data_IF_766323082201
#
_entry.id   IF_766323082201
#
_cell.length_a   1.000
_cell.length_b   1.000
_cell.length_c   1.000
_cell.angle_alpha   90.00
_cell.angle_beta   90.00
_cell.angle_gamma   90.00
#
_symmetry.space_group_name_H-M   'P 1'
#
loop_
_entity.id
_entity.type
_entity.pdbx_description
1 polymer ?
#
# COMPACT_ATOMS: atom_id res chain seq x y z
N UNK A 1 25.86 -4.56 -6.27
CA UNK A 1 25.15 -3.75 -6.54
C UNK A 1 24.43 -3.85 -5.20
N UNK A 2 23.32 -2.46 -4.78
CA UNK A 2 22.60 -2.21 -3.41
C UNK A 2 21.32 -2.99 -3.68
N UNK A 3 21.25 -4.25 -2.40
CA UNK A 3 20.10 -4.67 -2.54
C UNK A 3 18.44 -3.75 -2.34
N UNK A 4 18.05 -4.25 -3.59
CA UNK A 4 16.49 -3.23 -3.52
C UNK A 4 15.02 -3.51 -2.14
N UNK A 5 14.47 -3.19 -1.91
CA UNK A 5 13.63 -2.97 -1.07
C UNK A 5 11.97 -2.37 -1.65
N UNK A 6 10.74 -3.00 -1.75
CA UNK A 6 9.73 -2.42 -2.07
C UNK A 6 8.84 -1.94 -0.95
N UNK A 7 8.66 -0.83 -0.56
CA UNK A 7 7.74 0.03 0.17
C UNK A 7 6.34 0.01 -0.21
N UNK A 8 5.06 -0.17 -0.18
CA UNK A 8 3.80 -0.15 -0.40
C UNK A 8 2.74 0.10 0.60
N UNK A 9 2.26 1.56 0.17
CA UNK A 9 1.30 2.12 0.89
C UNK A 9 -0.31 1.68 -0.20
N UNK A 10 -0.91 0.91 0.40
CA UNK A 10 -2.25 0.42 -0.66
C UNK A 10 -2.98 1.15 -0.88
N UNK A 11 -4.04 0.65 -1.56
CA UNK A 11 -5.30 1.14 -2.05
C UNK A 11 -6.01 1.36 -0.84
N UNK A 12 -7.15 2.32 -0.76
CA UNK A 12 -8.08 2.48 -0.04
C UNK A 12 -9.76 1.87 -0.44
N UNK A 13 -10.42 0.77 -0.03
CA UNK A 13 -11.47 0.20 -0.87
C UNK A 13 -12.49 0.93 0.22
N UNK A 14 -13.50 1.90 0.16
CA UNK A 14 -14.47 2.41 0.93
C UNK A 14 -15.34 2.98 0.26
N UNK A 15 -16.43 3.73 1.17
CA UNK A 15 -17.40 4.49 0.78
C UNK A 15 -17.06 6.46 0.51
N UNK A 16 -15.97 6.75 1.06
CA UNK A 16 -15.19 8.07 1.03
C UNK A 16 -14.01 7.59 1.80
N UNK A 17 -12.66 8.13 0.72
CA UNK A 17 -11.79 8.95 1.34
C UNK A 17 -11.42 10.15 0.58
N UNK A 18 -10.36 10.71 1.21
CA UNK A 18 -9.91 12.10 0.85
C UNK A 18 -8.55 12.36 0.90
N UNK A 19 -8.15 13.56 -0.21
CA UNK A 19 -6.74 13.38 0.38
C UNK A 19 -7.07 14.78 0.80
N UNK A 20 -6.74 14.66 2.28
CA UNK A 20 -6.55 15.82 3.10
C UNK A 20 -4.30 15.73 3.93
N UNK A 21 -4.07 15.91 2.48
CA UNK A 21 -2.42 15.39 2.52
C UNK A 21 -1.97 14.34 3.33
N UNK A 22 -3.10 13.31 3.31
CA UNK A 22 -2.91 11.41 3.69
C UNK A 22 -1.60 11.39 2.98
N UNK A 23 -0.28 10.88 3.98
CA UNK A 23 0.66 10.71 3.67
C UNK A 23 1.40 9.32 4.33
N UNK A 24 1.94 7.50 4.10
CA UNK A 24 1.93 6.86 4.85
C UNK A 24 3.38 7.29 5.73
N UNK A 25 2.96 8.35 6.67
CA UNK A 25 4.42 8.69 7.51
C UNK A 25 5.20 7.68 8.15
N UNK A 26 4.91 6.73 8.50
CA UNK A 26 5.19 5.71 9.32
C UNK A 26 6.51 5.08 8.14
N UNK A 27 5.79 4.94 6.71
CA UNK A 27 6.53 3.88 6.01
C UNK A 27 7.66 5.15 5.44
N UNK A 28 7.47 6.30 5.51
CA UNK A 28 8.47 7.25 5.01
C UNK A 28 9.39 7.53 5.76
N UNK A 29 9.27 7.24 6.91
CA UNK A 29 10.35 7.20 8.14
C UNK A 29 11.18 5.76 8.08
N UNK A 30 10.74 4.34 7.63
CA UNK A 30 11.07 3.36 7.43
C UNK A 30 11.87 3.53 5.88
N UNK A 31 11.54 4.25 5.48
CA UNK A 31 12.14 4.70 3.59
C UNK A 31 13.87 4.91 4.03
N UNK A 32 13.29 6.25 5.15
CA UNK A 32 14.81 6.93 5.13
C UNK A 32 15.54 6.10 5.81
N UNK A 33 14.79 5.16 7.09
CA UNK A 33 16.18 4.45 7.46
C UNK A 33 16.69 3.19 6.73
N UNK A 34 16.05 2.68 5.75
CA UNK A 34 16.44 1.55 5.27
C UNK A 34 17.79 2.13 3.89
N UNK A 35 17.17 3.50 3.42
CA UNK A 35 18.29 4.03 2.80
C UNK A 35 19.54 4.61 3.05
N UNK A 36 19.72 4.96 4.61
CA UNK A 36 20.83 4.76 5.38
C UNK A 36 21.99 4.00 5.65
N UNK A 37 21.03 2.89 5.30
CA UNK A 37 21.41 1.37 5.52
C UNK A 37 22.13 0.78 4.14
N UNK A 38 22.20 1.66 3.41
CA UNK A 38 22.72 1.26 1.90
C UNK A 38 21.63 0.32 1.28
N UNK A 39 20.30 0.09 1.35
CA UNK A 39 19.29 0.22 0.46
C UNK A 39 18.63 1.10 -0.29
N UNK A 40 18.63 0.09 -1.35
CA UNK A 40 17.90 0.73 -2.67
C UNK A 40 16.18 0.87 -2.08
N UNK A 41 15.54 2.17 -2.33
CA UNK A 41 13.58 1.90 -1.82
C UNK A 41 13.39 2.30 -2.60
N UNK A 42 12.10 1.66 -3.23
CA UNK A 42 11.19 2.15 -4.42
C UNK A 42 9.97 1.91 -3.55
N UNK A 43 9.33 3.20 -3.49
CA UNK A 43 8.19 3.42 -2.93
C UNK A 43 6.83 3.42 -4.11
N UNK A 44 5.86 3.13 -3.79
CA UNK A 44 4.80 2.45 -4.16
C UNK A 44 3.60 3.16 -3.18
N UNK A 45 3.29 4.46 -3.76
CA UNK A 45 2.20 4.91 -3.31
C UNK A 45 0.76 5.31 -3.97
N UNK A 46 0.20 3.61 -3.47
CA UNK A 46 -1.29 3.49 -4.35
C UNK A 46 -2.24 5.45 -4.38
N UNK A 47 -2.02 5.93 -3.20
CA UNK A 47 -2.94 7.01 -3.45
C UNK A 47 -1.73 8.39 -3.38
N UNK A 48 -1.49 8.24 -4.35
CA UNK A 48 -0.30 9.05 -5.36
C UNK A 48 -0.83 9.67 -6.26
N UNK A 49 -1.88 10.66 -5.97
CA UNK A 49 -2.62 11.45 -7.71
C UNK A 49 -1.52 12.03 -8.19
N UNK A 50 -0.35 12.15 -8.24
CA UNK A 50 0.71 12.89 -9.04
C UNK A 50 1.69 11.85 -9.94
N UNK A 51 0.99 9.99 -10.05
CA UNK A 51 1.59 9.53 -10.53
C UNK A 51 1.61 9.63 -12.25
N UNK A 52 2.84 9.33 -12.65
CA UNK A 52 3.03 9.89 -14.26
C UNK A 52 2.07 9.41 -15.28
N UNK A 53 2.12 8.09 -14.76
CA UNK A 53 1.82 6.76 -15.37
C UNK A 53 0.01 6.67 -15.21
N UNK A 54 -0.26 7.68 -14.15
CA UNK A 54 -1.98 8.20 -14.67
C UNK A 54 -2.01 8.95 -15.51
N UNK A 55 -1.25 9.56 -16.44
CA UNK A 55 -1.70 10.75 -17.46
C UNK A 55 -2.18 9.51 -18.79
N UNK A 56 -1.86 8.05 -19.19
CA UNK A 56 -1.94 7.16 -20.30
C UNK A 56 -3.89 6.48 -19.65
N UNK A 57 -4.10 6.76 -18.19
CA UNK A 57 -5.54 5.81 -17.95
C UNK A 57 -6.72 6.84 -18.27
N UNK A 58 -7.18 6.86 -19.23
CA UNK A 58 -8.70 7.06 -20.06
C UNK A 58 -9.87 6.89 -19.42
N UNK A 59 -10.09 5.70 -19.23
CA UNK A 59 -11.16 5.20 -18.16
C UNK A 59 -11.40 5.17 -16.43
N UNK A 60 -10.71 6.72 -15.80
CA UNK A 60 -10.88 7.08 -14.64
C UNK A 60 -10.30 8.41 -14.82
N UNK A 61 -11.77 9.11 -13.86
CA UNK A 61 -11.76 10.27 -14.35
C UNK A 61 -10.64 11.38 -13.37
N UNK A 62 -9.61 12.23 -13.76
CA UNK A 62 -8.68 12.94 -13.26
C UNK A 62 -9.54 13.41 -12.27
N UNK A 63 -8.80 13.62 -10.68
CA UNK A 63 -9.00 14.09 -9.30
C UNK A 63 -9.50 15.69 -9.59
N UNK A 64 -10.21 16.28 -9.51
CA UNK A 64 -10.63 17.53 -8.71
C UNK A 64 -9.77 17.56 -7.91
N UNK A 65 -8.64 19.21 -7.64
CA UNK A 65 -7.74 19.78 -6.37
C UNK A 65 -8.45 21.20 -6.31
N UNK A 66 -8.11 21.20 -4.55
CA UNK A 66 -8.52 21.93 -4.05
C UNK A 66 -7.30 23.16 -3.99
N UNK A 67 -7.13 24.65 -3.87
CA UNK A 67 -6.00 25.33 -3.60
C UNK A 67 -4.77 25.13 -3.18
N UNK A 68 -4.64 23.70 -1.59
CA UNK A 68 -4.14 23.95 -0.97
C UNK A 68 -3.28 22.61 -1.28
N UNK A 69 -3.78 21.52 -2.33
CA UNK A 69 -3.58 20.38 -2.57
C UNK A 69 -4.02 19.07 -2.13
N UNK A 70 -4.98 19.53 -1.25
CA UNK A 70 -6.15 18.68 -0.90
C UNK A 70 -7.09 17.99 -1.76
N UNK A 71 -8.26 17.36 -1.96
CA UNK A 71 -9.06 16.85 -2.76
C UNK A 71 -9.83 15.36 -2.96
N UNK A 72 -10.10 15.03 -4.15
CA UNK A 72 -10.20 13.53 -4.15
C UNK A 72 -9.21 12.90 -4.29
N UNK A 73 -9.33 11.69 -4.01
CA UNK A 73 -8.29 10.58 -4.76
C UNK A 73 -8.68 10.07 -6.24
N UNK A 74 -7.74 9.79 -7.18
CA UNK A 74 -7.97 8.36 -8.07
C UNK A 74 -9.20 7.29 -7.62
N UNK A 75 -10.32 7.41 -8.28
CA UNK A 75 -10.98 6.14 -7.91
C UNK A 75 -12.02 5.25 -8.68
N UNK A 76 -12.16 4.50 -8.96
CA UNK A 76 -12.90 3.14 -9.48
C UNK A 76 -14.22 2.64 -8.71
N UNK A 77 -15.29 2.69 -8.97
CA UNK A 77 -16.34 2.03 -8.47
C UNK A 77 -16.16 0.29 -8.46
N UNK A 78 -16.70 -0.08 -7.27
CA UNK A 78 -16.02 -1.73 -7.50
C UNK A 78 -17.49 -2.35 -6.28
N UNK A 79 -17.48 -3.55 -6.73
CA UNK A 79 -18.79 -3.88 -6.18
C UNK A 79 -18.57 -3.89 -4.37
N UNK A 80 -19.90 -3.81 -3.87
CA UNK A 80 -19.90 -4.08 -2.27
C UNK A 80 -19.46 -5.38 -1.63
N UNK A 81 -18.84 -5.96 -0.68
CA UNK A 81 -18.46 -6.95 0.12
C UNK A 81 -19.73 -7.30 0.57
N UNK A 82 -20.40 -8.26 0.67
CA UNK A 82 -21.40 -9.16 0.76
C UNK A 82 -21.89 -8.18 2.35
N UNK A 83 -21.56 -8.31 3.62
CA UNK A 83 -21.41 -7.63 5.00
C UNK A 83 -21.65 -5.80 4.43
N UNK A 84 -21.42 -5.39 3.62
CA UNK A 84 -21.54 -3.79 3.45
C UNK A 84 -22.82 -3.84 2.32
N UNK A 85 -23.56 -4.55 1.64
CA UNK A 85 -24.22 -4.37 0.18
C UNK A 85 -25.32 -4.00 0.60
N UNK A 86 -26.04 -3.77 1.28
CA UNK A 86 -27.17 -2.59 2.43
C UNK A 86 -27.09 -1.73 2.10
N UNK A 87 -26.06 -0.54 2.14
CA UNK A 87 -25.76 0.66 2.50
C UNK A 87 -25.76 1.12 1.17
N UNK A 88 -26.61 2.26 0.55
CA UNK A 88 -26.99 3.16 -0.17
C UNK A 88 -25.89 4.11 -0.46
N UNK A 89 -24.68 3.47 -0.84
CA UNK A 89 -23.46 4.05 -1.38
C UNK A 89 -22.95 3.37 -2.54
N UNK A 90 -22.04 4.00 -2.97
CA UNK A 90 -20.97 3.71 -3.88
C UNK A 90 -19.68 3.11 -3.54
N UNK A 91 -19.36 2.11 -3.43
CA UNK A 91 -18.07 1.45 -2.79
C UNK A 91 -16.76 2.20 -3.92
N UNK A 92 -15.86 2.42 -3.55
CA UNK A 92 -14.68 2.49 -4.68
C UNK A 92 -13.33 1.84 -3.83
N UNK A 93 -12.22 1.59 -5.11
CA UNK A 93 -11.21 1.46 -4.78
C UNK A 93 -10.48 2.90 -5.37
N UNK A 94 -9.90 3.57 -3.84
CA UNK A 94 -9.29 4.73 -4.22
C UNK A 94 -7.89 5.17 -4.04
N UNK A 95 -7.47 5.51 -5.28
CA UNK A 95 -6.16 5.30 -5.96
C UNK A 95 -5.35 5.11 -6.75
N UNK A 96 -4.23 5.30 -7.53
CA UNK A 96 -3.79 4.84 -9.12
C UNK A 96 -4.74 3.58 -9.59
N UNK A 97 -4.37 3.10 -10.90
CA UNK A 97 -4.67 2.05 -11.63
C UNK A 97 -4.35 0.70 -11.39
N UNK A 98 -4.41 -0.44 -11.34
CA UNK A 98 -3.76 -1.63 -10.96
C UNK A 98 -3.20 -1.23 -11.88
N UNK A 99 -3.05 -1.49 -13.10
CA UNK A 99 -2.63 -1.48 -14.52
C UNK A 99 -1.13 -0.76 -14.06
N UNK A 100 -0.90 0.67 -13.42
CA UNK A 100 -0.17 1.32 -12.92
C UNK A 100 0.37 1.02 -12.23
N UNK A 101 0.21 0.15 -10.82
CA UNK A 101 0.60 -0.35 -9.80
C UNK A 101 1.65 -1.72 -10.48
N UNK A 102 1.10 -2.23 -11.37
CA UNK A 102 1.80 -3.76 -11.91
C UNK A 102 3.31 -2.86 -12.66
N UNK A 103 3.00 -1.60 -13.55
CA UNK A 103 4.04 -1.19 -13.80
C UNK A 103 5.15 -0.90 -13.28
N UNK A 104 4.92 -0.39 -11.71
CA UNK A 104 5.95 0.50 -10.79
C UNK A 104 6.44 -1.11 -10.18
N UNK A 105 5.57 -2.15 -9.79
CA UNK A 105 6.43 -3.01 -8.85
C UNK A 105 6.74 -4.00 -10.10
N UNK A 106 7.12 -3.87 -11.32
CA UNK A 106 8.22 -4.52 -12.33
C UNK A 106 8.96 -3.88 -12.21
N UNK A 107 9.72 -2.81 -11.79
CA UNK A 107 10.57 -1.48 -12.54
C UNK A 107 11.55 -2.51 -11.66
N UNK A 108 11.61 -3.05 -10.37
CA UNK A 108 12.28 -3.27 -9.50
C UNK A 108 12.51 -5.03 -9.73
N UNK A 109 13.61 -5.42 -10.29
CA UNK A 109 13.77 -7.09 -10.47
C UNK A 109 14.45 -7.13 -9.29
N UNK A 110 13.60 -8.34 -8.69
CA UNK A 110 14.22 -9.60 -7.90
C UNK A 110 14.59 -8.96 -6.01
N UNK A 111 13.28 -7.99 -6.07
CA UNK A 111 13.62 -7.36 -4.97
C UNK A 111 13.76 -7.98 -3.61
N UNK A 112 14.86 -7.40 -2.58
CA UNK A 112 15.02 -8.56 -1.38
C UNK A 112 14.14 -8.48 -0.24
N UNK A 113 13.28 -7.69 -0.06
CA UNK A 113 11.79 -7.64 0.27
C UNK A 113 10.83 -6.55 -0.59
N UNK A 114 9.36 -6.95 0.01
CA UNK A 114 8.20 -6.30 -0.23
C UNK A 114 7.35 -5.75 1.12
N UNK A 115 7.79 -4.51 1.26
CA UNK A 115 6.87 -4.19 2.39
C UNK A 115 6.01 -3.35 2.64
N UNK A 116 4.71 -4.03 3.26
CA UNK A 116 3.56 -3.38 2.85
C UNK A 116 2.92 -2.76 4.09
N UNK A 117 2.06 -1.23 4.22
CA UNK A 117 2.19 -0.36 5.39
C UNK A 117 0.13 -0.73 5.38
N UNK A 118 -0.28 -0.46 6.45
CA UNK A 118 -1.65 -0.56 6.43
C UNK A 118 -1.77 0.97 7.76
N UNK A 119 -3.04 1.64 6.87
CA UNK A 119 -3.50 2.62 7.81
C UNK A 119 -4.69 2.44 8.83
N UNK A 120 -5.49 1.85 8.59
CA UNK A 120 -7.17 1.68 9.27
C UNK A 120 -7.05 0.24 9.01
N UNK A 121 -7.95 -0.69 10.23
CA UNK A 121 -8.38 -2.03 10.12
C UNK A 121 -9.47 -2.15 8.95
N UNK A 122 -9.98 -1.19 8.92
CA UNK A 122 -11.30 -1.85 7.84
C UNK A 122 -10.73 -1.49 6.23
N UNK A 123 -9.77 -0.99 5.83
CA UNK A 123 -9.30 -0.67 4.74
C UNK A 123 -8.19 -2.06 4.30
N UNK A 124 -8.11 -3.26 4.79
CA UNK A 124 -7.44 -4.54 5.00
C UNK A 124 -7.84 -5.01 3.26
N UNK A 125 -9.00 -4.63 2.51
CA UNK A 125 -9.09 -5.32 1.27
C UNK A 125 -8.02 -4.64 0.37
N UNK A 126 -7.72 -3.42 0.26
CA UNK A 126 -6.43 -2.42 -0.57
C UNK A 126 -5.15 -3.25 0.20
N UNK A 127 -4.81 -4.02 1.31
CA UNK A 127 -3.76 -4.32 1.37
C UNK A 127 -3.48 -5.97 0.84
N UNK A 128 -4.24 -6.66 0.85
CA UNK A 128 -4.97 -7.73 0.48
C UNK A 128 -4.50 -7.96 -1.40
N UNK A 129 -5.31 -6.74 -1.80
CA UNK A 129 -4.86 -7.01 -3.40
C UNK A 129 -3.55 -6.21 -3.35
N UNK A 130 -2.81 -5.50 -3.03
CA UNK A 130 -1.58 -5.74 -3.09
C UNK A 130 -0.90 -6.45 -2.81
N UNK A 131 -0.81 -7.09 -1.83
CA UNK A 131 -0.12 -8.78 -1.31
C UNK A 131 -0.78 -10.03 -2.83
N UNK A 132 -1.32 -9.75 -3.28
CA UNK A 132 -1.85 -10.91 -4.43
C UNK A 132 -1.13 -10.50 -5.54
N UNK A 133 -1.28 -9.23 -5.84
CA UNK A 133 -0.41 -8.77 -7.20
C UNK A 133 0.68 -8.73 -6.80
N UNK A 134 1.16 -8.10 -5.11
CA UNK A 134 3.14 -8.84 -5.38
C UNK A 134 3.55 -10.16 -4.79
N UNK A 135 2.95 -11.17 -4.97
CA UNK A 135 2.98 -12.04 -5.27
C UNK A 135 2.95 -12.77 -6.56
N UNK A 136 2.10 -12.51 -7.13
CA UNK A 136 2.08 -13.06 -8.84
C UNK A 136 3.23 -12.58 -9.35
N UNK A 137 3.83 -11.05 -9.12
CA UNK A 137 5.11 -10.91 -9.74
C UNK A 137 6.68 -11.19 -9.35
N UNK A 138 6.39 -10.95 -7.63
CA UNK A 138 7.55 -11.69 -7.31
C UNK A 138 7.29 -12.54 -6.40
N UNK A 139 6.94 -13.48 -6.60
CA UNK A 139 6.51 -15.48 -6.20
C UNK A 139 7.37 -15.48 -4.87
N UNK A 140 8.60 -15.21 -5.48
CA UNK A 140 9.67 -15.60 -3.87
C UNK A 140 10.49 -14.76 -3.14
N UNK A 141 9.45 -13.38 -3.41
CA UNK A 141 10.08 -12.30 -2.68
C UNK A 141 9.46 -12.07 -1.49
N UNK A 142 9.81 -12.30 -0.54
CA UNK A 142 9.36 -11.85 1.36
C UNK A 142 8.26 -10.79 1.49
N UNK A 143 7.13 -10.65 1.63
CA UNK A 143 6.01 -9.71 2.00
C UNK A 143 6.31 -9.94 3.54
N UNK A 144 6.25 -8.70 3.86
CA UNK A 144 6.09 -8.01 5.95
C UNK A 144 5.58 -7.53 5.39
N UNK A 145 4.14 -6.94 6.23
CA UNK A 145 2.98 -6.26 6.39
C UNK A 145 3.28 -5.82 7.65
N UNK A 146 3.04 -4.41 7.74
CA UNK A 146 2.81 -3.80 9.43
C UNK A 146 1.82 -2.64 8.87
N UNK A 147 1.61 -2.12 10.18
CA UNK A 147 0.44 -0.88 10.45
C UNK A 147 -0.07 -1.10 11.47
N UNK A 148 -1.12 -0.11 11.52
CA UNK A 148 -2.33 0.14 12.50
C UNK A 148 -3.12 -1.73 11.83
N UNK A 149 -3.68 -2.05 11.49
CA UNK A 149 -4.35 -2.96 10.88
C UNK A 149 -3.65 -4.76 11.21
N UNK A 150 -2.48 -4.56 10.85
CA UNK A 150 -1.10 -5.38 11.11
C UNK A 150 -1.70 -5.82 13.00
N UNK A 151 -1.17 -4.51 13.53
CA UNK A 151 -0.90 -4.20 14.70
C UNK A 151 -2.48 -4.85 16.00
N UNK A 152 -3.36 -4.58 14.85
CA UNK A 152 -4.81 -4.58 16.18
C UNK A 152 -5.40 -5.74 15.32
N UNK A 153 -5.16 -6.18 14.43
CA UNK A 153 -5.64 -7.27 13.83
C UNK A 153 -4.71 -8.35 13.00
N UNK A 154 -4.01 -8.68 14.40
CA UNK A 154 -3.02 -9.77 14.01
C UNK A 154 -3.04 -10.93 12.82
N UNK A 155 -4.32 -11.68 14.32
CA UNK A 155 -4.92 -13.22 14.01
C UNK A 155 -5.84 -13.11 12.53
N UNK A 156 -6.46 -11.84 11.79
CA UNK A 156 -7.24 -11.77 10.80
C UNK A 156 -5.98 -11.61 9.36
N UNK A 157 -5.21 -10.94 9.98
CA UNK A 157 -3.75 -10.26 9.03
C UNK A 157 -2.78 -11.68 8.58
N UNK A 158 -2.31 -12.41 9.56
CA UNK A 158 -1.84 -13.76 9.97
C UNK A 158 -2.89 -15.19 8.63
N UNK A 159 -4.20 -15.10 8.86
CA UNK A 159 -4.83 -16.23 8.27
C UNK A 159 -5.10 -15.80 7.13
N UNK A 160 -5.60 -14.62 6.54
CA UNK A 160 -6.03 -14.32 5.38
C UNK A 160 -5.03 -13.16 4.58
N UNK A 161 -3.60 -12.13 4.68
CA UNK A 161 -3.64 -11.07 3.92
C UNK A 161 -2.33 -11.99 3.26
N UNK A 162 -2.19 -13.30 3.26
CA UNK A 162 -1.16 -14.07 2.69
C UNK A 162 0.46 -13.23 2.78
N UNK A 163 0.53 -12.47 3.83
CA UNK A 163 2.01 -12.25 3.78
C UNK A 163 2.73 -12.79 4.56
N UNK A 164 3.99 -13.14 4.53
CA UNK A 164 4.68 -13.74 4.97
C UNK A 164 5.38 -13.46 6.46
N UNK A 165 5.26 -12.30 6.91
CA UNK A 165 5.57 -11.41 8.18
C UNK A 165 5.12 -10.81 8.68
N UNK A 166 3.92 -10.79 9.54
CA UNK A 166 2.98 -9.72 9.99
C UNK A 166 3.73 -9.23 11.20
N UNK A 167 4.01 -7.93 11.52
CA UNK A 167 4.62 -7.27 12.48
C UNK A 167 3.67 -6.39 12.65
N UNK A 168 3.02 -7.28 14.23
CA UNK A 168 1.53 -6.92 15.29
C UNK A 168 2.50 -6.16 16.38
N UNK A 169 3.51 -5.41 16.31
CA UNK A 169 3.54 -4.24 17.28
C UNK A 169 4.54 -3.46 17.07
N UNK A 170 4.79 -1.86 16.90
CA UNK A 170 5.61 -0.69 16.29
C UNK A 170 6.85 -1.06 17.60
N UNK A 171 6.67 -1.27 18.98
CA UNK A 171 7.86 -2.01 20.02
C UNK A 171 8.27 -3.03 19.53
N UNK A 172 8.21 -3.63 18.51
CA UNK A 172 9.18 -5.08 18.26
C UNK A 172 10.32 -4.69 17.45
N UNK A 173 10.09 -3.59 16.26
CA UNK A 173 10.57 -3.43 15.24
C UNK A 173 11.70 -2.04 15.21
N UNK A 174 10.94 -1.17 16.37
CA UNK A 174 11.23 0.61 16.17
C UNK A 174 12.73 0.72 16.98
N UNK A 175 13.77 1.48 16.47
CA UNK A 175 14.81 0.99 15.83
C UNK A 175 15.80 -0.14 15.53
N UNK A 176 15.38 -0.65 16.70
CA UNK A 176 16.66 -1.47 16.70
C UNK A 176 16.99 -2.95 16.42
N UNK A 177 15.94 -3.34 16.03
CA UNK A 177 15.91 -5.05 15.31
C UNK A 177 15.66 -5.36 13.90
N UNK A 178 15.23 -3.86 12.66
CA UNK A 178 14.59 -4.57 11.46
C UNK A 178 16.41 -5.14 10.86
N UNK A 179 17.21 -4.52 10.86
CA UNK A 179 18.17 -5.31 10.31
C UNK A 179 18.75 -6.74 10.49
N UNK A 180 17.78 -7.31 11.17
CA UNK A 180 17.67 -8.96 11.76
C UNK A 180 16.97 -9.34 10.58
N UNK A 181 15.89 -8.76 9.89
CA UNK A 181 15.49 -9.94 9.43
C UNK A 181 15.30 -9.50 7.55
N UNK A 182 16.52 -8.62 7.24
CA UNK A 182 16.93 -8.47 5.49
C UNK A 182 18.30 -9.21 5.25
#
# INVERSE_FOLDING_TARGET
MKPAVILINPWIYDFAAYDLWAKPLGLLYLASHLRERGFSVHLIDCLDVHNPLMKDITNIKKPIRRKYGTGKFWKQTVPKPPGLSSIPRLYSRYGIAPQVFIKELKKVQRPAAILVTSLMTYWYPGVFEVITLAKDIHPDVPIILGGIYATLCPEHARNYSHADLIISSPSQFWPLKFSQFL
#
